data_IF_029313576936
#
_entry.id   IF_029313576936
#
_cell.length_a   1.000
_cell.length_b   1.000
_cell.length_c   1.000
_cell.angle_alpha   90.00
_cell.angle_beta   90.00
_cell.angle_gamma   90.00
#
_symmetry.space_group_name_H-M   'P 1'
#
loop_
_entity.id
_entity.type
_entity.pdbx_description
1 polymer ?
#
# COMPACT_ATOMS: atom_id res chain seq x y z
N UNK A 1 -2.79 61.84 -36.25
CA UNK A 1 -3.08 61.59 -37.72
C UNK A 1 -2.09 60.79 -38.03
N UNK A 2 -1.87 59.04 -37.96
CA UNK A 2 -1.10 58.10 -38.03
C UNK A 2 0.44 58.30 -38.15
N UNK A 3 1.13 57.11 -38.30
CA UNK A 3 1.16 55.46 -37.73
C UNK A 3 2.31 54.91 -37.32
N UNK A 4 2.61 53.91 -37.09
CA UNK A 4 3.28 52.74 -36.97
C UNK A 4 3.74 52.93 -35.55
N UNK A 5 3.35 51.41 -35.16
CA UNK A 5 4.52 50.55 -34.55
C UNK A 5 3.57 48.79 -34.23
N UNK A 6 4.09 48.27 -34.96
CA UNK A 6 4.10 46.50 -34.80
C UNK A 6 2.89 45.92 -33.57
N UNK A 7 2.55 44.75 -34.56
CA UNK A 7 2.29 43.63 -34.09
C UNK A 7 3.22 43.22 -33.23
N UNK A 8 2.67 42.64 -32.10
CA UNK A 8 2.99 41.35 -31.00
C UNK A 8 1.64 40.51 -30.55
N UNK A 9 1.38 39.52 -31.31
CA UNK A 9 0.68 38.56 -30.58
C UNK A 9 1.73 37.79 -29.25
N UNK A 10 0.84 38.16 -28.16
CA UNK A 10 1.29 37.65 -27.28
C UNK A 10 0.48 36.58 -26.28
N UNK A 11 0.88 35.15 -26.45
CA UNK A 11 0.02 33.74 -26.54
C UNK A 11 -0.83 33.44 -25.24
N UNK A 12 -1.86 33.34 -25.59
CA UNK A 12 -2.84 32.86 -24.47
C UNK A 12 -2.11 31.41 -23.74
N UNK A 13 -2.25 32.40 -22.58
CA UNK A 13 -1.92 30.94 -20.97
C UNK A 13 -2.90 30.01 -21.21
N UNK A 14 -2.86 29.13 -22.03
CA UNK A 14 -3.69 27.75 -21.93
C UNK A 14 -2.92 27.17 -20.75
N UNK A 15 -3.30 27.26 -19.55
CA UNK A 15 -2.85 26.05 -18.85
C UNK A 15 -3.24 24.85 -19.30
N UNK A 16 -1.96 24.53 -19.88
CA UNK A 16 -1.47 23.12 -19.81
C UNK A 16 -1.37 22.34 -19.27
N UNK A 17 -2.56 22.02 -18.26
CA UNK A 17 -2.05 21.12 -17.97
C UNK A 17 -1.51 20.16 -18.29
N UNK A 18 -0.37 19.78 -18.09
CA UNK A 18 0.78 19.09 -17.69
C UNK A 18 -0.05 17.50 -17.77
N UNK A 19 -0.21 16.61 -18.82
CA UNK A 19 -0.82 15.45 -18.65
C UNK A 19 0.19 15.17 -18.51
N UNK A 20 0.15 14.11 -16.84
CA UNK A 20 0.91 13.37 -16.50
C UNK A 20 1.44 12.20 -17.41
N UNK A 21 2.46 12.14 -18.35
CA UNK A 21 3.06 11.40 -19.28
C UNK A 21 3.18 9.96 -18.42
N UNK A 22 2.18 9.37 -17.93
CA UNK A 22 2.48 8.63 -17.29
C UNK A 22 3.04 7.07 -18.47
N UNK A 23 4.42 7.00 -18.28
CA UNK A 23 5.26 5.85 -19.27
C UNK A 23 4.55 4.59 -19.06
N UNK A 24 5.16 3.49 -19.84
CA UNK A 24 4.29 2.57 -20.30
C UNK A 24 3.97 1.66 -18.77
N UNK A 25 3.03 1.79 -18.04
CA UNK A 25 2.03 1.14 -17.64
C UNK A 25 2.99 0.51 -16.18
N UNK A 26 2.99 1.57 -15.24
CA UNK A 26 3.85 1.56 -13.74
C UNK A 26 2.24 0.79 -12.75
N UNK A 27 3.23 -0.68 -12.87
CA UNK A 27 2.37 -1.90 -12.09
C UNK A 27 2.19 -1.45 -10.82
N UNK A 28 1.44 -1.79 -9.86
CA UNK A 28 0.80 -1.10 -8.99
C UNK A 28 0.65 -2.35 -7.47
N UNK A 29 1.31 -2.00 -6.30
CA UNK A 29 1.21 -3.16 -5.56
C UNK A 29 0.00 -3.98 -5.54
N UNK A 30 -0.94 -3.23 -5.92
CA UNK A 30 -2.71 -3.76 -6.12
C UNK A 30 -2.08 -5.07 -7.41
N UNK A 31 -1.77 -4.13 -8.44
CA UNK A 31 -1.97 -5.39 -9.50
C UNK A 31 -0.98 -6.50 -9.46
N UNK A 32 0.08 -5.96 -8.11
CA UNK A 32 1.32 -7.63 -7.88
C UNK A 32 0.07 -8.17 -7.23
N UNK A 33 -0.56 -7.72 -6.11
CA UNK A 33 -0.82 -8.69 -5.20
C UNK A 33 -2.30 -9.12 -5.60
N UNK A 34 -2.74 -9.28 -6.82
CA UNK A 34 -3.69 -9.52 -7.59
C UNK A 34 -2.94 -10.70 -8.66
N UNK A 35 -1.78 -10.53 -8.80
CA UNK A 35 -1.50 -11.22 -9.87
C UNK A 35 -1.03 -12.71 -9.09
N UNK A 36 -0.39 -12.47 -7.91
CA UNK A 36 -0.22 -13.13 -7.06
C UNK A 36 -1.27 -14.14 -6.62
N UNK A 37 -2.03 -13.71 -6.17
CA UNK A 37 -3.65 -14.35 -5.64
C UNK A 37 -4.16 -15.38 -7.00
N UNK A 38 -3.65 -14.50 -8.36
CA UNK A 38 -3.85 -15.54 -8.88
C UNK A 38 -3.69 -16.94 -9.34
N UNK A 39 -1.93 -16.49 -9.33
CA UNK A 39 -0.95 -17.56 -9.78
C UNK A 39 -1.00 -18.75 -8.32
N UNK A 40 -1.44 -18.12 -7.17
CA UNK A 40 -1.58 -18.74 -6.07
C UNK A 40 -2.88 -19.67 -5.91
N UNK A 41 -3.93 -19.40 -6.83
CA UNK A 41 -5.40 -19.95 -6.76
C UNK A 41 -6.23 -19.27 -5.52
N UNK A 42 -5.83 -18.05 -5.15
CA UNK A 42 -6.07 -17.68 -3.51
C UNK A 42 -7.39 -16.58 -4.15
N UNK A 43 -8.45 -17.14 -3.67
CA UNK A 43 -9.91 -16.22 -4.15
C UNK A 43 -9.95 -15.52 -2.31
N UNK A 44 -8.95 -14.55 -2.19
CA UNK A 44 -9.89 -13.82 -0.86
C UNK A 44 -9.02 -12.43 -0.70
N UNK A 45 -10.16 -11.63 -0.59
CA UNK A 45 -9.90 -10.40 -0.56
C UNK A 45 -8.90 -9.90 1.47
N UNK A 46 -8.28 -9.76 0.76
CA UNK A 46 -7.50 -8.93 2.34
C UNK A 46 -7.46 -7.40 2.00
N UNK A 47 -7.27 -7.08 3.75
CA UNK A 47 -7.13 -5.79 3.73
C UNK A 47 -5.56 -5.41 3.85
N UNK A 48 -5.29 -5.23 2.15
CA UNK A 48 -3.49 -5.01 2.65
C UNK A 48 -3.23 -3.67 3.19
N UNK A 49 -3.86 -2.73 3.15
CA UNK A 49 -3.48 -1.83 4.31
C UNK A 49 -3.02 -1.79 5.74
N UNK A 50 -4.21 -2.61 6.37
CA UNK A 50 -4.21 -3.27 7.38
C UNK A 50 -2.98 -3.84 7.72
N UNK A 51 -2.87 -4.80 6.85
CA UNK A 51 -1.72 -6.19 6.74
C UNK A 51 0.03 -5.16 7.10
N UNK A 52 0.10 -3.71 5.95
CA UNK A 52 1.18 -3.32 5.97
C UNK A 52 1.40 -2.57 7.09
N UNK A 53 -0.03 -2.19 7.90
CA UNK A 53 0.44 -1.15 8.88
C UNK A 53 0.73 -2.01 10.50
N UNK A 54 0.55 -3.65 10.50
CA UNK A 54 0.77 -4.43 11.20
C UNK A 54 2.48 -4.30 11.19
N UNK A 55 3.03 -4.85 9.82
CA UNK A 55 3.91 -4.74 9.23
C UNK A 55 5.12 -3.39 10.12
N UNK A 56 4.19 -2.62 9.73
CA UNK A 56 4.87 -0.92 10.37
C UNK A 56 5.44 -1.26 11.91
N UNK A 57 3.90 -1.55 12.69
CA UNK A 57 4.31 -1.17 14.04
C UNK A 57 5.22 -2.53 14.67
N UNK A 58 5.18 -3.59 13.92
CA UNK A 58 6.35 -4.72 13.94
C UNK A 58 7.44 -3.90 13.89
N UNK A 59 7.44 -3.66 12.71
CA UNK A 59 9.41 -3.52 12.28
C UNK A 59 9.68 -2.47 13.52
N UNK A 60 9.15 -1.05 13.74
CA UNK A 60 9.12 -0.04 14.64
C UNK A 60 8.94 -0.64 16.22
N UNK A 61 8.61 -1.46 16.69
CA UNK A 61 8.27 -2.55 18.31
C UNK A 61 9.29 -3.43 18.14
N UNK A 62 9.54 -4.25 17.05
CA UNK A 62 10.48 -5.41 17.73
C UNK A 62 11.29 -5.64 16.69
N UNK A 63 11.19 -5.78 15.71
CA UNK A 63 12.40 -5.71 14.66
C UNK A 63 11.98 -5.53 13.12
N UNK A 64 13.18 -5.05 12.48
CA UNK A 64 12.68 -4.87 11.16
C UNK A 64 12.17 -6.43 10.13
N UNK A 65 13.30 -7.34 10.43
CA UNK A 65 12.77 -8.98 10.15
C UNK A 65 11.82 -10.16 10.71
N UNK A 66 11.17 -8.85 11.87
CA UNK A 66 10.19 -9.51 12.20
C UNK A 66 8.93 -9.40 11.69
N UNK A 67 8.78 -8.38 11.03
CA UNK A 67 7.53 -7.56 9.61
C UNK A 67 6.99 -8.85 8.78
N UNK A 68 7.91 -9.18 7.85
CA UNK A 68 7.57 -10.27 6.78
C UNK A 68 7.34 -11.55 7.69
N UNK A 69 7.65 -12.24 8.31
CA UNK A 69 7.85 -13.25 9.49
C UNK A 69 6.30 -13.14 9.67
N UNK A 70 5.83 -12.13 10.56
CA UNK A 70 4.65 -12.07 11.25
C UNK A 70 3.45 -12.13 10.21
N UNK A 71 3.71 -11.53 9.23
CA UNK A 71 2.83 -11.38 8.01
C UNK A 71 2.50 -12.85 7.59
N UNK A 72 3.56 -13.73 7.62
CA UNK A 72 3.29 -15.03 7.36
C UNK A 72 2.70 -15.84 8.16
N UNK A 73 2.90 -15.53 9.77
CA UNK A 73 2.07 -16.37 10.69
C UNK A 73 1.17 -16.01 10.86
N UNK A 74 0.78 -14.63 10.63
CA UNK A 74 -0.77 -14.10 10.23
C UNK A 74 -1.86 -14.57 9.26
N UNK A 75 -1.19 -15.20 8.37
CA UNK A 75 -1.82 -15.43 6.98
C UNK A 75 -2.17 -16.86 7.32
N UNK A 76 -0.98 -17.91 7.93
CA UNK A 76 -0.66 -18.84 8.12
C UNK A 76 -1.97 -19.37 9.44
N UNK A 77 -2.02 -18.54 11.15
CA UNK A 77 -3.09 -18.67 11.79
C UNK A 77 -4.18 -18.81 11.46
N UNK A 78 -4.63 -17.54 9.85
CA UNK A 78 -5.71 -17.47 9.66
C UNK A 78 -6.76 -18.52 8.28
N UNK A 79 -5.59 -19.17 8.17
CA UNK A 79 -5.96 -20.29 6.98
C UNK A 79 -6.29 -21.44 7.97
N UNK A 80 -5.20 -21.60 9.39
CA UNK A 80 -5.64 -23.27 10.45
C UNK A 80 -7.29 -22.57 10.88
N UNK A 81 -7.61 -21.52 10.86
CA UNK A 81 -9.52 -21.18 11.41
C UNK A 81 -10.36 -21.45 10.53
N UNK A 82 -10.00 -21.81 8.87
CA UNK A 82 -10.94 -21.86 8.16
C UNK A 82 -10.63 -20.69 6.95
N UNK A 83 -9.47 -19.77 6.85
CA UNK A 83 -9.58 -19.10 5.82
C UNK A 83 -10.29 -17.59 5.95
N UNK A 84 -9.86 -16.67 5.37
CA UNK A 84 -10.97 -15.73 4.49
C UNK A 84 -10.71 -14.43 5.71
N UNK A 85 -11.09 -13.10 4.78
CA UNK A 85 -10.78 -11.64 5.60
C UNK A 85 -11.17 -11.50 7.39
N UNK A 86 -12.06 -12.03 7.59
CA UNK A 86 -12.62 -12.04 9.18
C UNK A 86 -11.48 -12.64 9.70
N UNK A 87 -11.04 -14.22 9.70
CA UNK A 87 -9.55 -14.67 9.93
C UNK A 87 -8.52 -13.94 10.06
N UNK A 88 -8.28 -13.78 9.01
CA UNK A 88 -7.31 -12.67 9.33
C UNK A 88 -6.88 -11.42 9.86
N UNK A 89 -8.05 -10.82 9.82
CA UNK A 89 -8.25 -9.27 10.67
C UNK A 89 -8.79 -10.04 11.99
N UNK A 90 -9.10 -10.94 12.73
CA UNK A 90 -8.95 -11.38 13.73
C UNK A 90 -7.64 -11.65 14.46
N UNK A 91 -6.50 -12.74 13.52
CA UNK A 91 -5.47 -12.32 13.76
C UNK A 91 -4.29 -11.47 13.74
N UNK A 92 -4.38 -10.54 12.60
CA UNK A 92 -3.75 -8.82 12.50
C UNK A 92 -4.05 -8.28 14.41
N UNK A 93 -5.23 -7.93 14.81
CA UNK A 93 -5.78 -7.52 15.94
C UNK A 93 -4.72 -7.83 17.12
N UNK A 94 -4.82 -9.48 17.34
CA UNK A 94 -4.13 -10.20 18.18
C UNK A 94 -2.67 -9.92 18.17
N UNK A 95 -1.89 -10.22 16.98
CA UNK A 95 -0.65 -9.85 16.83
C UNK A 95 -0.18 -8.26 17.16
N UNK A 96 -1.16 -7.49 16.30
CA UNK A 96 -1.10 -5.85 16.59
C UNK A 96 -0.65 -5.80 18.48
N UNK A 97 -1.81 -6.05 19.29
CA UNK A 97 -1.56 -5.90 20.43
C UNK A 97 -0.64 -6.68 21.16
N UNK A 98 -0.28 -8.13 20.53
CA UNK A 98 1.70 -8.20 21.02
C UNK A 98 2.44 -7.37 20.77
N UNK A 99 2.65 -6.80 19.37
CA UNK A 99 3.72 -5.76 18.99
C UNK A 99 3.40 -4.81 19.86
N UNK A 100 2.66 -4.50 20.65
CA UNK A 100 2.74 -2.74 21.05
C UNK A 100 3.04 -3.21 22.53
N UNK A 101 2.38 -4.19 23.00
CA UNK A 101 3.19 -4.84 24.63
C UNK A 101 4.85 -4.88 24.59
N UNK A 102 4.99 -5.43 23.43
CA UNK A 102 6.47 -5.81 23.37
C UNK A 102 7.25 -4.74 23.07
N UNK A 103 6.72 -3.84 22.53
CA UNK A 103 7.31 -2.23 21.92
C UNK A 103 7.71 -1.54 23.65
N UNK A 104 6.27 -1.66 24.55
CA UNK A 104 6.53 -0.80 25.37
C UNK A 104 7.11 -1.28 26.62
N UNK A 105 7.55 -2.55 26.58
CA UNK A 105 8.26 -3.58 27.59
C UNK A 105 10.08 -3.10 27.14
N UNK A 106 10.69 -2.54 25.95
CA UNK A 106 11.88 -1.68 25.39
C UNK A 106 12.01 -0.37 25.54
N UNK A 107 11.16 0.17 26.40
CA UNK A 107 11.04 1.44 27.18
C UNK A 107 11.40 1.75 28.58
#
# INVERSE_FOLDING_TARGET
MSETTRDAHAPERGSRRRIREHGPMERTLDDWIADVATELGIDLEVDVSGLLDLARVVAHGVARPAAPLTAFLVGYAAAQQGGGAEEVARARVRTEALAERWAREQE
#
